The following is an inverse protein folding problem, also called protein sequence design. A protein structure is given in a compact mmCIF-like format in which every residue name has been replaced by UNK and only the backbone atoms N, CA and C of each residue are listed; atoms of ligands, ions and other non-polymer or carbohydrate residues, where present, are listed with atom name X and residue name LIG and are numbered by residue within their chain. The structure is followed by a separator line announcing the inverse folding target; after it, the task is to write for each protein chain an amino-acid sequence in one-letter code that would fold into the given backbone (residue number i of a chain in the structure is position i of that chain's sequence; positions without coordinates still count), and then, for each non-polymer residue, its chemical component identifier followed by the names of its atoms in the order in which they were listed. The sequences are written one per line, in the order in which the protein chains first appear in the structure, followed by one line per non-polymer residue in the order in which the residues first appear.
data_IF_413362088463
#
_entry.id   IF_413362088463
#
_cell.length_a   1.000
_cell.length_b   1.000
_cell.length_c   1.000
_cell.angle_alpha   90.00
_cell.angle_beta   90.00
_cell.angle_gamma   90.00
#
_symmetry.space_group_name_H-M   'P 1'
#
loop_
_entity.id
_entity.type
_entity.pdbx_description
1 polymer ?
#
# COMPACT_ATOMS: atom_id res chain seq x y z
N UNK A 1 -39.20 -31.10 -25.51
CA UNK A 1 -38.29 -31.50 -24.12
C UNK A 1 -37.93 -30.40 -23.41
N UNK A 2 -38.57 -30.19 -22.31
CA UNK A 2 -37.89 -28.99 -21.55
C UNK A 2 -36.87 -29.80 -20.30
N UNK A 3 -35.60 -29.88 -20.14
CA UNK A 3 -34.50 -29.81 -19.85
C UNK A 3 -34.95 -28.84 -18.34
N UNK A 4 -35.99 -29.44 -17.00
CA UNK A 4 -35.57 -28.28 -16.18
C UNK A 4 -34.14 -28.80 -15.16
N UNK A 5 -33.32 -27.55 -14.62
CA UNK A 5 -32.39 -27.10 -14.27
C UNK A 5 -32.54 -27.78 -12.75
N UNK A 6 -31.89 -28.91 -12.25
CA UNK A 6 -32.11 -28.56 -10.41
C UNK A 6 -31.48 -27.76 -10.21
N UNK A 7 -31.73 -26.80 -9.44
CA UNK A 7 -31.11 -25.95 -8.45
C UNK A 7 -30.08 -27.12 -7.27
N UNK A 8 -29.04 -27.58 -7.24
CA UNK A 8 -28.36 -27.70 -6.44
C UNK A 8 -28.46 -26.76 -5.33
N UNK A 9 -29.65 -26.67 -4.45
CA UNK A 9 -29.55 -26.02 -3.29
C UNK A 9 -28.62 -26.89 -1.96
N UNK A 10 -27.41 -26.64 -2.03
CA UNK A 10 -26.84 -26.96 -0.97
C UNK A 10 -27.15 -26.67 0.65
N UNK A 11 -26.97 -27.78 1.10
CA UNK A 11 -27.84 -27.88 2.32
C UNK A 11 -27.11 -26.89 3.32
N UNK A 12 -27.12 -25.22 3.54
CA UNK A 12 -26.98 -24.60 3.84
C UNK A 12 -27.20 -25.03 5.88
N UNK A 13 -26.05 -25.46 6.33
CA UNK A 13 -26.02 -25.59 7.60
C UNK A 13 -26.86 -24.60 8.96
N UNK A 14 -28.58 -25.59 8.78
CA UNK A 14 -29.47 -25.47 10.03
C UNK A 14 -28.33 -25.50 11.29
N UNK A 15 -27.32 -25.14 11.99
CA UNK A 15 -27.04 -25.33 13.00
C UNK A 15 -28.22 -24.02 13.63
N UNK A 16 -28.71 -25.20 14.44
CA UNK A 16 -29.47 -24.08 15.17
C UNK A 16 -29.01 -23.67 16.11
N UNK A 17 -29.61 -22.29 16.42
CA UNK A 17 -29.45 -21.07 17.44
C UNK A 17 -28.95 -21.61 18.59
N UNK A 18 -27.67 -22.10 19.18
CA UNK A 18 -27.52 -22.65 20.66
C UNK A 18 -28.35 -21.48 21.68
N UNK A 19 -29.47 -21.87 21.31
CA UNK A 19 -30.27 -20.76 22.45
C UNK A 19 -29.71 -21.13 24.14
N UNK A 20 -28.80 -20.22 24.27
CA UNK A 20 -28.07 -19.63 25.43
C UNK A 20 -29.14 -19.98 26.64
N UNK A 21 -29.35 -21.33 27.39
CA UNK A 21 -30.29 -21.28 28.79
C UNK A 21 -29.92 -20.57 29.09
N UNK A 22 -30.70 -19.16 29.95
CA UNK A 22 -30.93 -17.68 30.89
C UNK A 22 -30.98 -18.68 32.81
N UNK A 23 -31.22 -19.95 32.19
CA UNK A 23 -30.92 -20.29 34.31
C UNK A 23 -29.73 -20.75 34.46
N UNK A 24 -28.48 -21.09 33.39
CA UNK A 24 -27.46 -22.08 33.85
C UNK A 24 -26.63 -20.55 34.24
N UNK A 25 -26.24 -20.48 35.71
CA UNK A 25 -25.38 -19.37 35.90
C UNK A 25 -23.99 -19.35 35.08
N UNK A 26 -23.15 -18.80 33.88
CA UNK A 26 -22.12 -18.99 33.51
C UNK A 26 -20.94 -18.53 34.57
N UNK A 27 -20.40 -19.74 34.96
CA UNK A 27 -18.79 -19.31 35.53
C UNK A 27 -18.07 -18.85 35.15
N UNK A 28 -17.95 -17.87 35.75
CA UNK A 28 -16.70 -16.67 35.44
C UNK A 28 -15.43 -17.71 34.69
N UNK A 29 -15.12 -17.28 33.42
CA UNK A 29 -13.62 -18.47 32.77
C UNK A 29 -12.34 -17.71 33.96
N UNK A 30 -12.27 -18.55 34.63
CA UNK A 30 -10.52 -17.63 34.66
C UNK A 30 -9.51 -17.56 33.95
N UNK A 31 -9.10 -16.97 33.23
CA UNK A 31 -8.12 -17.40 32.34
C UNK A 31 -7.01 -18.34 32.73
N UNK A 32 -6.16 -18.59 31.64
CA UNK A 32 -4.88 -19.72 32.08
C UNK A 32 -4.17 -18.45 31.74
N UNK A 33 -2.78 -18.71 32.05
CA UNK A 33 -1.53 -18.00 31.92
C UNK A 33 -1.01 -17.68 30.63
N UNK A 34 -1.13 -18.49 29.86
CA UNK A 34 -1.38 -18.74 27.86
C UNK A 34 -2.34 -17.74 27.72
N UNK A 35 -3.24 -17.51 27.73
CA UNK A 35 -4.55 -16.51 27.73
C UNK A 35 -4.40 -15.55 28.06
N UNK A 36 -3.60 -14.93 29.42
CA UNK A 36 -4.00 -13.78 29.91
C UNK A 36 -2.30 -13.00 29.45
N UNK A 37 -1.86 -13.71 28.58
CA UNK A 37 -0.55 -13.29 28.06
C UNK A 37 -0.75 -12.77 26.63
N UNK A 38 -1.84 -14.06 26.06
CA UNK A 38 -2.06 -13.51 24.59
C UNK A 38 -3.31 -12.30 24.89
N UNK A 39 -4.21 -11.93 25.93
CA UNK A 39 -5.16 -11.15 26.41
C UNK A 39 -4.08 -10.17 26.46
N UNK A 40 -2.50 -9.85 27.01
CA UNK A 40 -2.20 -8.92 27.23
C UNK A 40 -1.72 -8.05 25.87
N UNK A 41 -1.17 -8.92 24.59
CA UNK A 41 -0.45 -8.54 23.64
C UNK A 41 -1.53 -8.14 22.82
N UNK A 42 -2.69 -8.99 22.73
CA UNK A 42 -3.74 -8.43 22.17
C UNK A 42 -4.20 -6.86 22.27
N UNK A 43 -4.40 -6.87 23.56
CA UNK A 43 -4.74 -4.85 24.46
C UNK A 43 -3.40 -3.99 23.88
N UNK A 44 -2.44 -4.26 24.15
CA UNK A 44 -1.34 -3.53 23.25
C UNK A 44 -1.53 -3.46 22.05
N UNK A 45 -1.69 -4.57 21.18
CA UNK A 45 -1.60 -4.50 19.82
C UNK A 45 -3.19 -3.09 19.28
N UNK A 46 -4.12 -3.51 20.01
CA UNK A 46 -5.46 -2.91 19.98
C UNK A 46 -4.97 -1.30 20.36
N UNK A 47 -4.19 -0.85 21.17
CA UNK A 47 -3.76 0.10 21.88
C UNK A 47 -3.59 1.14 20.67
N UNK A 48 -2.44 0.57 19.57
CA UNK A 48 -1.86 0.92 18.91
C UNK A 48 -3.04 1.17 17.36
N UNK A 49 -3.77 0.29 17.23
CA UNK A 49 -4.69 0.08 16.42
C UNK A 49 -5.85 1.06 16.58
N UNK A 50 -6.12 1.32 17.55
CA UNK A 50 -7.25 2.51 18.55
C UNK A 50 -6.69 3.99 17.93
N UNK A 51 -5.78 4.47 18.03
CA UNK A 51 -4.85 5.21 17.88
C UNK A 51 -4.68 5.75 15.93
N UNK A 52 -4.52 4.66 15.05
CA UNK A 52 -3.83 4.38 13.52
C UNK A 52 -5.60 4.47 13.44
N UNK A 53 -6.79 4.06 13.88
CA UNK A 53 -7.91 4.12 13.24
C UNK A 53 -8.77 5.90 13.33
N UNK A 54 -7.85 6.09 14.60
CA UNK A 54 -8.42 7.85 14.63
C UNK A 54 -8.00 9.00 13.87
N UNK A 55 -6.51 8.41 13.95
CA UNK A 55 -5.48 9.27 12.95
C UNK A 55 -6.13 8.85 11.27
N UNK A 56 -6.42 7.66 11.10
CA UNK A 56 -7.36 7.42 9.73
C UNK A 56 -8.55 7.89 9.43
N UNK A 57 -9.25 8.02 10.84
CA UNK A 57 -10.81 8.39 10.65
C UNK A 57 -10.37 10.40 10.50
N UNK A 58 -9.48 10.81 10.45
CA UNK A 58 -9.40 12.29 10.76
C UNK A 58 -8.96 12.98 9.53
N UNK A 59 -8.42 11.77 8.95
CA UNK A 59 -7.56 12.40 7.60
C UNK A 59 -8.57 11.87 6.43
N UNK A 60 -9.74 10.60 6.72
CA UNK A 60 -10.55 10.47 5.63
C UNK A 60 -11.46 11.75 5.67
N UNK A 61 -11.75 12.12 4.36
CA UNK A 61 -12.68 13.38 4.19
C UNK A 61 -14.14 12.50 4.19
N UNK A 62 -14.98 13.34 5.27
CA UNK A 62 -15.88 12.92 6.23
C UNK A 62 -17.41 13.08 5.09
N UNK A 63 -18.19 11.91 4.83
CA UNK A 63 -18.92 11.27 4.45
C UNK A 63 -20.26 12.72 4.77
N UNK A 64 -20.54 13.14 3.19
CA UNK A 64 -21.97 14.04 3.25
C UNK A 64 -23.18 13.80 4.19
N UNK A 65 -23.65 14.01 5.50
CA UNK A 65 -24.32 14.17 6.27
C UNK A 65 -25.81 13.87 5.09
N UNK A 66 -26.65 12.62 5.00
CA UNK A 66 -27.75 12.68 4.23
C UNK A 66 -28.30 11.97 5.73
N UNK A 67 -29.40 12.53 6.24
CA UNK A 67 -30.53 11.73 7.39
C UNK A 67 -30.96 10.69 7.29
N UNK A 68 -30.82 9.90 8.57
CA UNK A 68 -31.06 9.04 9.23
C UNK A 68 -30.26 7.49 8.57
N UNK A 69 -29.52 8.17 7.75
CA UNK A 69 -28.81 6.95 7.01
C UNK A 69 -26.68 7.07 7.28
N UNK A 70 -26.77 8.24 7.71
CA UNK A 70 -25.09 8.66 8.18
C UNK A 70 -25.52 8.36 9.61
N UNK A 71 -24.82 7.88 10.27
CA UNK A 71 -24.34 8.41 11.88
C UNK A 71 -23.08 9.10 12.30
N UNK A 72 -23.08 10.37 12.94
CA UNK A 72 -21.69 10.75 13.37
C UNK A 72 -20.47 9.27 13.84
N UNK A 73 -19.29 9.07 13.46
CA UNK A 73 -18.04 8.49 13.30
C UNK A 73 -17.72 8.82 15.13
N UNK A 74 -18.04 7.94 15.92
CA UNK A 74 -17.09 8.39 16.96
C UNK A 74 -15.51 8.19 17.53
N UNK A 75 -14.70 8.85 17.92
CA UNK A 75 -13.49 8.48 17.70
C UNK A 75 -13.32 7.51 18.88
N UNK A 76 -12.04 6.62 18.34
CA UNK A 76 -11.44 5.53 19.71
C UNK A 76 -11.15 6.25 21.23
N UNK A 77 -10.61 6.90 20.97
CA UNK A 77 -9.66 7.95 22.02
C UNK A 77 -10.78 8.37 23.01
N UNK A 78 -11.75 8.78 22.62
CA UNK A 78 -12.47 9.75 22.92
C UNK A 78 -13.46 8.68 24.12
N UNK A 79 -13.34 7.24 24.26
CA UNK A 79 -14.02 6.70 24.82
C UNK A 79 -13.11 6.41 26.69
N UNK A 80 -11.61 7.08 26.29
CA UNK A 80 -11.01 7.01 27.45
C UNK A 80 -10.98 8.59 27.96
N UNK A 81 -11.84 9.50 27.66
CA UNK A 81 -12.18 10.74 28.22
C UNK A 81 -12.79 10.04 29.73
N UNK A 82 -12.98 11.67 30.62
CA UNK A 82 -14.08 11.62 31.64
C UNK A 82 -15.66 10.98 31.36
N UNK A 83 -15.73 9.91 32.11
CA UNK A 83 -17.46 9.80 31.36
C UNK A 83 -17.48 8.65 30.53
N UNK A 84 -16.19 8.80 29.66
CA UNK A 84 -16.46 7.99 28.44
C UNK A 84 -16.46 6.02 28.64
N UNK A 85 -17.14 5.55 27.30
CA UNK A 85 -17.44 4.00 27.48
C UNK A 85 -16.47 3.11 28.20
N UNK A 86 -15.37 3.27 28.10
CA UNK A 86 -14.11 2.32 28.48
C UNK A 86 -14.02 2.94 30.20
N UNK A 87 -13.78 3.95 30.92
CA UNK A 87 -14.00 4.16 31.76
C UNK A 87 -15.09 3.15 32.69
N UNK A 88 -16.51 3.51 32.18
CA UNK A 88 -17.63 3.04 32.44
C UNK A 88 -17.72 1.50 33.08
N UNK A 89 -16.95 1.16 31.49
CA UNK A 89 -16.41 -0.65 31.93
C UNK A 89 -15.65 -0.94 32.93
N UNK A 90 -14.70 -0.09 33.47
CA UNK A 90 -13.76 -0.82 34.19
C UNK A 90 -12.43 -0.91 33.08
N UNK A 91 -12.24 -0.57 31.87
CA UNK A 91 -11.59 -1.83 30.96
C UNK A 91 -10.46 -1.19 31.48
N UNK A 92 -9.36 -1.74 31.50
CA UNK A 92 -7.89 -1.28 31.82
C UNK A 92 -6.72 -1.53 30.26
N UNK A 93 -6.26 0.19 30.50
CA UNK A 93 -5.49 0.80 29.18
C UNK A 93 -4.05 -0.38 29.46
N UNK A 94 -3.69 -0.56 28.01
CA UNK A 94 -2.64 -1.17 28.51
C UNK A 94 -1.29 -0.42 26.90
N UNK A 95 -0.07 -0.14 27.61
CA UNK A 95 0.63 0.66 26.85
C UNK A 95 1.04 0.27 25.83
N UNK A 96 1.05 0.64 24.94
CA UNK A 96 1.98 0.43 23.29
C UNK A 96 3.52 -0.47 23.10
N UNK A 97 3.58 -0.26 22.48
CA UNK A 97 5.17 -1.17 22.34
C UNK A 97 5.48 0.03 21.70
N UNK A 98 7.30 0.41 23.01
CA UNK A 98 7.75 1.50 22.38
C UNK A 98 8.24 1.67 20.98
N UNK A 99 8.50 0.58 20.49
CA UNK A 99 9.21 0.66 19.10
C UNK A 99 8.47 1.64 17.65
N UNK A 100 6.65 1.23 18.47
CA UNK A 100 5.79 2.15 17.57
C UNK A 100 6.10 3.89 17.52
N UNK A 101 6.51 4.17 18.31
CA UNK A 101 6.93 5.64 18.99
C UNK A 101 8.96 6.25 18.20
N UNK A 102 9.20 5.29 17.58
CA UNK A 102 10.33 5.78 16.86
C UNK A 102 9.93 5.95 15.72
N UNK A 103 10.84 6.89 14.84
CA UNK A 103 10.56 6.91 13.13
C UNK A 103 10.63 6.23 12.49
N UNK A 104 9.81 6.46 11.62
CA UNK A 104 9.27 4.94 10.60
C UNK A 104 9.04 5.45 9.09
N UNK A 105 9.77 5.11 8.08
CA UNK A 105 9.66 6.15 6.79
C UNK A 105 9.05 4.63 5.85
N UNK A 106 7.75 5.99 5.45
CA UNK A 106 7.37 5.17 4.32
C UNK A 106 7.76 5.43 3.13
N UNK A 107 7.53 4.40 1.82
CA UNK A 107 8.17 4.45 0.79
C UNK A 107 7.40 3.66 0.03
N UNK A 108 7.51 4.20 -1.27
CA UNK A 108 6.98 3.78 -2.80
C UNK A 108 8.13 3.15 -3.58
N UNK A 109 8.65 2.38 -4.12
CA UNK A 109 9.72 1.56 -4.85
C UNK A 109 9.28 1.53 -5.95
N UNK A 110 9.89 2.03 -6.92
CA UNK A 110 9.08 1.70 -8.95
C UNK A 110 10.57 1.02 -9.10
N UNK A 111 10.28 -0.05 -9.74
CA UNK A 111 11.27 -1.38 -10.58
C UNK A 111 11.88 -0.63 -11.54
N UNK A 112 12.61 -0.70 -11.95
CA UNK A 112 13.35 -0.26 -13.11
C UNK A 112 13.47 -0.40 -14.12
N UNK A 113 12.86 -1.57 -14.81
CA UNK A 113 12.52 -2.19 -15.58
C UNK A 113 10.85 -2.83 -15.89
N UNK A 114 10.28 -2.47 -16.81
CA UNK A 114 8.82 -2.96 -16.85
C UNK A 114 8.42 -4.28 -16.71
N UNK A 115 7.78 -5.11 -15.79
CA UNK A 115 7.40 -6.37 -15.21
C UNK A 115 6.71 -6.64 -15.83
N UNK A 116 6.36 -8.03 -16.22
CA UNK A 116 5.93 -9.14 -17.22
C UNK A 116 4.35 -8.82 -16.09
N UNK A 117 2.95 -8.60 -16.48
CA UNK A 117 1.49 -8.86 -15.95
C UNK A 117 1.71 -10.05 -16.00
N UNK A 118 0.87 -10.90 -15.05
CA UNK A 118 0.28 -12.18 -15.63
C UNK A 118 -1.35 -12.47 -15.72
N UNK A 119 -1.57 -10.64 -15.56
CA UNK A 119 -2.94 -10.50 -16.16
C UNK A 119 -3.43 -10.38 -17.73
N UNK A 120 -3.78 -11.24 -18.69
CA UNK A 120 -4.26 -11.22 -19.79
C UNK A 120 -4.58 -9.28 -20.10
N UNK A 121 -4.22 -8.64 -20.98
CA UNK A 121 -4.47 -7.30 -21.70
C UNK A 121 -4.42 -6.37 -20.62
N UNK A 122 -3.44 -6.87 -19.71
CA UNK A 122 -2.59 -4.96 -18.68
C UNK A 122 -1.37 -5.30 -19.52
N UNK A 123 -0.74 -3.99 -19.81
CA UNK A 123 0.64 -3.92 -20.68
C UNK A 123 1.19 -4.15 -19.27
N UNK A 124 2.89 -4.53 -20.05
CA UNK A 124 4.28 -4.51 -19.39
C UNK A 124 4.28 -3.21 -18.98
N UNK A 125 4.39 -2.85 -17.55
CA UNK A 125 5.19 -1.47 -16.75
C UNK A 125 5.64 -2.05 -15.99
N UNK A 126 6.37 -0.55 -15.18
CA UNK A 126 6.84 -0.87 -14.10
C UNK A 126 6.58 -1.30 -12.66
N UNK A 127 6.51 -2.15 -11.90
CA UNK A 127 5.68 -2.11 -10.47
C UNK A 127 6.21 -0.92 -9.41
N UNK A 128 5.15 -1.30 -8.67
CA UNK A 128 5.46 -0.48 -7.47
C UNK A 128 5.38 -1.26 -5.92
N UNK A 129 6.15 -1.00 -5.26
CA UNK A 129 5.99 -1.21 -4.18
C UNK A 129 5.53 -0.21 -2.90
N UNK A 130 5.03 -0.61 -2.02
CA UNK A 130 4.12 0.57 -1.22
C UNK A 130 4.65 -0.23 0.50
N UNK A 131 5.38 0.34 1.10
CA UNK A 131 5.23 0.14 2.70
C UNK A 131 6.02 1.38 3.75
N UNK A 132 6.04 0.55 5.05
CA UNK A 132 6.53 1.17 5.77
C UNK A 132 7.66 0.22 6.06
N UNK A 133 8.63 0.72 7.04
CA UNK A 133 9.87 0.57 7.42
C UNK A 133 10.37 1.18 9.08
N UNK A 134 11.01 0.75 10.09
CA UNK A 134 11.95 1.93 11.22
C UNK A 134 13.04 2.50 10.12
N UNK A 135 12.83 3.84 10.41
CA UNK A 135 14.12 4.72 9.55
C UNK A 135 15.44 4.18 9.47
N UNK A 136 15.97 3.47 10.85
CA UNK A 136 17.14 3.46 10.76
C UNK A 136 17.89 1.90 9.96
N UNK A 137 16.36 1.38 9.34
CA UNK A 137 16.70 0.11 8.53
C UNK A 137 16.38 0.59 6.82
N UNK A 138 16.08 1.64 6.76
CA UNK A 138 15.91 2.01 5.39
C UNK A 138 17.07 1.61 4.38
N UNK A 139 17.48 1.87 4.38
CA UNK A 139 19.48 1.62 4.00
C UNK A 139 19.38 0.13 3.84
N UNK A 140 19.30 -0.41 4.72
CA UNK A 140 19.54 -2.09 4.75
C UNK A 140 18.24 -2.99 4.23
N UNK A 141 17.01 -2.52 4.44
CA UNK A 141 15.69 -2.93 3.28
C UNK A 141 16.46 -2.53 1.69
N UNK A 142 16.50 -1.44 2.14
CA UNK A 142 16.84 -1.09 0.18
C UNK A 142 18.05 -1.82 -0.46
N UNK A 143 19.14 -2.02 0.54
CA UNK A 143 19.88 -2.84 0.08
C UNK A 143 19.03 -4.67 -0.05
N UNK A 144 18.62 -5.10 0.85
CA UNK A 144 17.97 -6.69 0.77
C UNK A 144 17.14 -6.58 -0.16
N UNK A 145 16.31 -5.50 -0.74
CA UNK A 145 14.82 -5.91 -1.79
C UNK A 145 15.90 -5.83 -2.98
N UNK A 146 17.16 -5.19 -2.66
CA UNK A 146 17.98 -5.43 -4.31
C UNK A 146 19.24 -6.29 -4.17
N UNK A 147 18.50 -7.52 -3.23
CA UNK A 147 19.52 -8.50 -3.07
C UNK A 147 19.25 -9.89 -3.82
N UNK A 148 20.08 -11.22 -3.50
CA UNK A 148 19.72 -11.74 -4.47
C UNK A 148 19.07 -12.86 -3.18
N UNK A 149 18.99 -12.66 -1.99
CA UNK A 149 18.84 -13.21 -0.48
C UNK A 149 16.92 -12.71 -0.60
N UNK A 150 16.71 -11.60 -1.31
CA UNK A 150 15.04 -11.23 -1.28
C UNK A 150 14.10 -12.07 -1.62
N UNK A 151 13.20 -12.61 -0.80
CA UNK A 151 12.11 -13.20 -1.28
C UNK A 151 10.79 -12.94 -1.76
N UNK A 152 9.91 -13.83 -1.86
CA UNK A 152 7.93 -13.35 -2.09
C UNK A 152 8.04 -12.51 -3.58
N UNK A 153 7.12 -11.12 -3.31
CA UNK A 153 6.37 -10.61 -4.34
C UNK A 153 8.05 -10.24 -5.22
N UNK A 154 8.94 -9.23 -4.32
CA UNK A 154 9.68 -8.43 -5.03
C UNK A 154 10.62 -8.96 -5.51
N UNK A 155 11.16 -10.62 -5.29
CA UNK A 155 11.78 -11.49 -6.31
C UNK A 155 11.17 -12.17 -7.42
N UNK A 156 9.65 -12.30 -7.52
CA UNK A 156 8.81 -12.83 -8.39
C UNK A 156 8.85 -11.27 -9.72
N UNK A 157 9.47 -10.46 -9.15
CA UNK A 157 9.31 -9.01 -10.34
C UNK A 157 10.54 -8.66 -10.98
N UNK A 158 11.36 -9.03 -10.03
CA UNK A 158 12.95 -9.16 -10.92
C UNK A 158 12.75 -10.34 -12.30
N UNK A 159 12.31 -11.94 -11.36
CA UNK A 159 12.56 -12.53 -12.36
C UNK A 159 11.77 -12.58 -13.67
N UNK A 160 10.34 -11.83 -13.23
CA UNK A 160 9.50 -11.67 -14.26
C UNK A 160 9.69 -10.40 -14.85
N UNK A 161 10.81 -9.54 -14.94
CA UNK A 161 11.33 -7.99 -15.25
C UNK A 161 12.01 -7.81 -17.13
N UNK A 162 11.45 -6.95 -17.56
CA UNK A 162 12.01 -6.93 -19.26
C UNK A 162 13.66 -6.27 -18.73
N UNK A 163 14.32 -7.31 -18.56
CA UNK A 163 15.41 -6.84 -18.35
C UNK A 163 16.73 -6.31 -19.60
N UNK A 164 17.79 -5.68 -19.76
CA UNK A 164 17.88 -5.10 -20.68
C UNK A 164 18.72 -6.21 -21.58
N UNK A 165 19.18 -6.85 -21.26
CA UNK A 165 19.69 -8.63 -21.98
C UNK A 165 18.15 -9.16 -22.53
N UNK A 166 17.46 -9.29 -21.90
CA UNK A 166 16.21 -9.65 -23.06
C UNK A 166 15.56 -9.26 -23.99
N UNK A 167 16.34 -9.16 -24.86
CA UNK A 167 15.57 -8.18 -26.05
C UNK A 167 14.33 -8.39 -26.44
N UNK A 168 13.85 -7.33 -26.38
CA UNK A 168 12.29 -6.99 -26.64
C UNK A 168 12.48 -5.95 -27.96
N UNK A 169 11.91 -6.62 -28.81
CA UNK A 169 11.43 -5.80 -29.98
C UNK A 169 9.77 -5.05 -29.51
N UNK A 170 10.50 -3.79 -28.69
CA UNK A 170 9.16 -3.02 -28.66
C UNK A 170 9.08 -2.60 -30.02
N UNK A 171 7.82 -2.65 -30.64
CA UNK A 171 7.53 -2.27 -31.70
C UNK A 171 6.79 -0.90 -30.98
N UNK A 172 7.60 0.31 -31.86
CA UNK A 172 6.74 1.43 -31.80
C UNK A 172 5.46 1.33 -31.85
N UNK A 173 4.56 1.47 -30.94
CA UNK A 173 3.16 1.48 -31.15
C UNK A 173 2.96 3.05 -31.63
N UNK A 174 2.57 2.91 -32.69
CA UNK A 174 1.90 4.40 -33.38
C UNK A 174 1.02 5.21 -32.33
N UNK A 175 1.15 6.55 -32.28
CA UNK A 175 0.04 6.96 -31.09
C UNK A 175 -1.44 6.96 -32.01
N UNK A 176 -2.11 6.08 -31.12
CA UNK A 176 -3.60 5.96 -31.23
C UNK A 176 -4.53 7.16 -31.25
N UNK A 177 -4.65 7.89 -31.96
CA UNK A 177 -5.64 8.89 -32.19
C UNK A 177 -7.13 9.08 -31.76
N UNK A 178 -7.57 9.50 -30.73
CA UNK A 178 -8.70 9.52 -29.89
C UNK A 178 -10.08 10.98 -29.84
N UNK A 179 -9.66 11.21 -30.92
CA UNK A 179 -10.47 12.61 -30.81
C UNK A 179 -10.80 12.79 -32.36
N UNK A 180 -12.22 13.70 -33.02
CA UNK A 180 -13.12 13.56 -34.42
C UNK A 180 -12.71 14.67 -35.37
N UNK A 181 -11.94 14.77 -36.53
CA UNK A 181 -11.89 15.16 -37.23
C UNK A 181 -11.97 16.73 -36.94
N UNK A 182 -13.10 17.24 -36.37
CA UNK A 182 -13.29 18.63 -36.46
C UNK A 182 -13.42 19.48 -34.83
N UNK A 183 -12.69 18.89 -33.91
CA UNK A 183 -12.47 18.94 -32.69
C UNK A 183 -11.15 19.17 -32.50
N UNK A 184 -10.54 20.43 -31.88
CA UNK A 184 -9.47 20.96 -31.44
C UNK A 184 -9.14 19.51 -30.43
N UNK A 185 -7.77 19.30 -30.52
CA UNK A 185 -7.59 18.10 -29.10
C UNK A 185 -7.12 18.63 -27.98
N UNK A 186 -6.78 20.04 -28.09
CA UNK A 186 -6.06 20.96 -26.78
C UNK A 186 -7.51 21.08 -26.22
N UNK A 187 -8.96 21.17 -26.85
CA UNK A 187 -9.73 21.73 -26.17
C UNK A 187 -10.63 20.31 -25.44
N UNK A 188 -10.59 19.78 -26.04
CA UNK A 188 -11.01 18.02 -25.63
C UNK A 188 -10.36 17.58 -24.42
N UNK A 189 -8.61 18.07 -24.50
CA UNK A 189 -7.88 17.91 -23.07
C UNK A 189 -8.36 18.60 -22.17
N UNK A 190 -8.58 19.77 -22.10
CA UNK A 190 -9.23 21.17 -21.55
C UNK A 190 -10.29 20.37 -20.55
N UNK A 191 -11.23 20.10 -21.36
CA UNK A 191 -12.54 19.87 -21.18
C UNK A 191 -12.61 18.26 -20.29
N UNK A 192 -11.52 17.34 -20.81
CA UNK A 192 -11.16 16.34 -19.92
C UNK A 192 -10.65 16.87 -18.87
N UNK A 193 -9.88 17.41 -18.29
CA UNK A 193 -9.41 18.02 -16.95
C UNK A 193 -10.34 19.01 -16.50
N UNK A 194 -11.42 19.13 -16.65
CA UNK A 194 -12.72 19.75 -16.21
C UNK A 194 -11.81 21.77 -16.07
N UNK A 195 -11.39 21.94 -17.41
CA UNK A 195 -10.60 23.43 -17.15
C UNK A 195 -11.77 23.86 -18.58
N UNK A 196 -12.34 24.78 -18.59
CA UNK A 196 -12.89 25.92 -19.80
C UNK A 196 -12.00 26.99 -20.56
N UNK A 197 -11.97 27.20 -21.83
CA UNK A 197 -11.36 28.18 -22.45
C UNK A 197 -10.45 29.78 -21.71
N UNK A 198 -11.37 29.78 -20.51
CA UNK A 198 -10.64 30.73 -19.86
C UNK A 198 -9.77 30.98 -19.06
N UNK A 199 -9.54 29.50 -18.67
CA UNK A 199 -8.04 28.84 -17.74
C UNK A 199 -7.43 28.50 -18.66
N UNK A 200 -6.41 29.02 -18.94
CA UNK A 200 -5.08 29.20 -19.79
C UNK A 200 -4.37 27.75 -18.86
N UNK A 201 -4.68 26.61 -19.30
CA UNK A 201 -3.78 25.65 -18.80
C UNK A 201 -1.76 25.93 -18.65
N UNK A 202 -1.51 26.12 -17.31
CA UNK A 202 -0.27 26.22 -16.69
C UNK A 202 0.58 25.41 -17.69
N UNK A 203 1.55 26.72 -18.35
CA UNK A 203 2.76 26.12 -19.54
C UNK A 203 3.64 25.07 -19.68
N UNK A 204 3.60 24.17 -18.56
CA UNK A 204 4.31 22.88 -18.62
C UNK A 204 3.77 22.02 -19.50
N UNK A 205 2.45 21.88 -19.59
CA UNK A 205 2.00 20.90 -20.10
C UNK A 205 2.05 20.78 -21.65
N UNK A 206 2.00 21.74 -22.49
CA UNK A 206 1.99 22.16 -23.85
C UNK A 206 3.17 21.24 -24.65
N UNK A 207 4.18 21.17 -24.37
CA UNK A 207 5.52 21.10 -24.72
C UNK A 207 5.94 18.97 -25.00
N UNK A 208 4.80 18.49 -24.00
CA UNK A 208 4.86 17.04 -24.01
C UNK A 208 4.31 15.88 -25.14
N UNK A 209 3.74 16.80 -26.37
CA UNK A 209 3.27 15.87 -27.56
C UNK A 209 3.33 16.73 -29.09
N UNK A 210 3.98 16.04 -29.67
CA UNK A 210 3.57 16.03 -31.43
C UNK A 210 3.30 14.90 -31.82
N UNK A 211 2.30 15.29 -32.62
CA UNK A 211 1.46 14.33 -33.06
C UNK A 211 1.91 13.90 -34.81
N UNK A 212 1.73 12.77 -35.26
CA UNK A 212 1.92 12.49 -36.86
C UNK A 212 1.01 11.22 -37.24
N UNK A 213 0.40 11.06 -38.28
CA UNK A 213 -0.41 9.97 -38.86
C UNK A 213 -1.25 10.88 -40.06
N UNK A 214 -2.03 9.95 -40.79
CA UNK A 214 -2.60 10.25 -42.37
C UNK A 214 -3.74 9.44 -43.13
N UNK A 215 -4.52 9.74 -43.72
CA UNK A 215 -5.82 9.03 -44.44
C UNK A 215 -6.28 9.16 -45.39
N UNK A 216 -7.01 7.93 -46.24
CA UNK A 216 -7.71 7.90 -47.58
C UNK A 216 -8.93 8.63 -47.91
N UNK A 217 -9.22 9.34 -49.52
CA UNK A 217 -10.35 10.31 -49.22
C UNK A 217 -12.08 10.14 -49.27
N UNK A 218 -12.51 8.77 -49.51
CA UNK A 218 -13.88 8.23 -49.73
C UNK A 218 -14.23 7.92 -47.58
N UNK A 219 -13.32 7.90 -46.48
CA UNK A 219 -13.46 8.20 -45.30
C UNK A 219 -13.40 6.65 -44.54
N UNK A 220 -13.21 5.51 -45.76
CA UNK A 220 -12.85 4.63 -45.04
C UNK A 220 -11.52 4.37 -44.71
N UNK A 221 -11.33 3.77 -43.31
CA UNK A 221 -9.89 3.76 -43.05
C UNK A 221 -9.12 3.06 -43.85
N UNK A 222 -7.29 3.24 -44.10
CA UNK A 222 -7.08 1.84 -44.25
C UNK A 222 -6.81 1.11 -42.91
N UNK A 223 -7.47 0.10 -43.02
CA UNK A 223 -7.43 -0.95 -41.98
C UNK A 223 -6.91 -1.82 -42.52
N UNK A 224 -5.37 -2.30 -42.63
CA UNK A 224 -4.83 -3.49 -42.75
C UNK A 224 -5.27 -4.07 -41.21
N UNK A 225 -5.86 -5.39 -41.52
CA UNK A 225 -5.88 -6.00 -40.40
C UNK A 225 -4.90 -6.30 -39.47
N UNK A 226 -4.72 -5.48 -38.61
CA UNK A 226 -3.35 -5.51 -37.93
C UNK A 226 -3.60 -7.19 -37.35
N UNK A 227 -2.81 -8.48 -37.72
CA UNK A 227 -3.40 -9.23 -36.91
C UNK A 227 -3.07 -9.44 -35.74
N UNK A 228 -4.12 -9.57 -34.88
CA UNK A 228 -4.60 -9.85 -33.19
C UNK A 228 -3.26 -10.95 -32.61
N UNK A 229 -2.16 -10.87 -33.53
CA UNK A 229 -0.88 -11.63 -32.63
C UNK A 229 -0.49 -10.53 -31.38
N UNK A 230 -1.27 -10.84 -30.78
CA UNK A 230 -0.25 -10.77 -29.36
C UNK A 230 0.25 -11.52 -29.20
N UNK A 231 1.74 -10.68 -29.85
CA UNK A 231 3.24 -11.55 -30.09
C UNK A 231 3.08 -11.40 -28.85
N UNK A 232 2.76 -12.42 -27.86
CA UNK A 232 3.72 -12.75 -26.38
C UNK A 232 5.29 -12.73 -27.05
N UNK A 233 5.75 -11.73 -26.59
CA UNK A 233 6.95 -12.55 -26.97
C UNK A 233 7.52 -13.38 -26.30
N UNK A 234 7.93 -14.50 -27.04
CA UNK A 234 8.65 -16.01 -26.93
C UNK A 234 9.96 -15.66 -26.20
N UNK A 235 9.85 -15.37 -24.77
CA UNK A 235 11.15 -15.83 -24.42
C UNK A 235 11.66 -17.19 -25.03
N UNK A 236 12.59 -16.70 -25.54
CA UNK A 236 13.48 -18.16 -25.68
C UNK A 236 13.52 -18.66 -24.80
N UNK A 237 12.98 -20.26 -24.42
CA UNK A 237 12.91 -20.42 -23.42
C UNK A 237 13.95 -20.63 -22.27
N UNK A 238 14.30 -19.26 -21.70
CA UNK A 238 15.47 -19.57 -21.08
C UNK A 238 15.15 -19.80 -19.43
N UNK A 239 15.90 -20.50 -18.75
CA UNK A 239 14.95 -20.80 -17.62
C UNK A 239 15.68 -19.68 -16.52
N UNK A 240 14.53 -19.48 -15.43
CA UNK A 240 14.76 -18.59 -14.44
C UNK A 240 16.37 -18.36 -13.74
N UNK A 241 16.93 -19.53 -13.88
CA UNK A 241 18.24 -19.58 -13.25
C UNK A 241 19.63 -18.94 -14.27
N UNK A 242 19.00 -19.14 -15.28
CA UNK A 242 19.58 -18.67 -16.32
C UNK A 242 19.55 -16.64 -16.40
N UNK A 243 18.35 -16.17 -15.93
CA UNK A 243 17.87 -14.57 -15.61
C UNK A 243 18.28 -14.79 -14.75
N UNK A 244 18.29 -15.39 -13.41
CA UNK A 244 19.25 -14.78 -12.33
C UNK A 244 20.60 -14.69 -12.88
N UNK A 245 20.91 -15.35 -12.93
CA UNK A 245 23.03 -15.77 -13.11
C UNK A 245 23.38 -14.43 -13.90
N UNK A 246 22.44 -13.72 -14.77
CA UNK A 246 22.81 -12.40 -15.64
C UNK A 246 22.52 -11.26 -14.86
N UNK A 247 21.16 -11.60 -13.91
CA UNK A 247 20.71 -9.75 -13.68
C UNK A 247 21.16 -10.03 -11.69
N UNK A 248 21.42 -10.95 -11.12
CA UNK A 248 22.27 -10.62 -9.75
C UNK A 248 22.99 -10.12 -9.63
N UNK A 249 24.33 -9.99 -10.85
CA UNK A 249 25.68 -9.09 -10.18
C UNK A 249 25.08 -8.04 -11.18
N UNK A 250 24.42 -7.90 -11.58
CA UNK A 250 24.48 -6.12 -11.68
C UNK A 250 23.33 -5.59 -10.83
N UNK A 251 22.73 -6.18 -9.67
CA UNK A 251 22.25 -5.53 -8.77
C UNK A 251 22.74 -4.73 -7.71
N UNK A 252 24.13 -5.08 -7.27
CA UNK A 252 25.53 -4.68 -6.82
C UNK A 252 25.91 -3.16 -7.19
N UNK A 253 25.93 -2.92 -8.66
CA UNK A 253 25.87 -2.00 -9.27
C UNK A 253 25.02 -1.05 -9.53
N UNK A 254 23.74 -1.77 -9.47
CA UNK A 254 22.39 -0.90 -10.24
C UNK A 254 21.44 -1.73 -9.69
N UNK A 255 20.36 -0.86 -8.47
CA UNK A 255 19.36 -1.34 -7.80
C UNK A 255 18.15 -1.33 -8.92
N UNK A 256 17.35 -2.66 -8.61
CA UNK A 256 16.34 -2.95 -9.66
C UNK A 256 15.21 -2.30 -8.70
N UNK A 257 15.05 -2.04 -7.94
CA UNK A 257 13.72 -1.41 -6.49
C UNK A 257 14.39 -0.15 -6.56
N UNK A 258 13.97 0.78 -7.62
CA UNK A 258 14.42 2.23 -6.39
C UNK A 258 13.51 3.12 -5.87
N UNK A 259 13.57 3.75 -5.43
CA UNK A 259 12.69 4.69 -4.38
C UNK A 259 12.45 5.78 -5.27
N UNK A 260 11.28 6.03 -5.18
CA UNK A 260 10.63 7.17 -5.78
C UNK A 260 10.48 8.04 -4.95
N UNK A 261 9.37 8.01 -4.11
CA UNK A 261 9.42 8.77 -2.81
C UNK A 261 9.80 8.08 -1.54
N UNK A 262 10.01 8.49 -0.35
CA UNK A 262 10.19 8.64 1.01
C UNK A 262 9.92 9.67 1.81
N UNK A 263 8.49 9.17 2.82
CA UNK A 263 8.42 9.95 3.88
C UNK A 263 8.90 9.78 4.80
N UNK A 264 9.62 10.15 6.02
CA UNK A 264 10.05 9.88 7.76
C UNK A 264 8.71 10.56 8.24
N UNK A 265 8.28 9.96 9.34
CA UNK A 265 7.40 10.53 10.06
C UNK A 265 7.55 10.06 11.65
N UNK A 266 7.35 10.79 12.67
CA UNK A 266 8.18 10.69 13.87
C UNK A 266 7.53 8.96 14.78
N UNK A 267 6.14 8.63 14.42
CA UNK A 267 5.44 7.18 15.00
C UNK A 267 4.98 6.20 13.82
N UNK A 268 5.06 5.09 14.26
CA UNK A 268 4.77 3.76 13.53
C UNK A 268 2.97 4.27 13.48
N UNK A 269 2.11 4.63 14.12
CA UNK A 269 0.69 4.53 13.72
C UNK A 269 0.34 5.81 12.43
N UNK A 270 1.02 6.97 12.49
CA UNK A 270 1.30 7.72 11.72
C UNK A 270 1.94 7.28 10.09
N UNK A 271 2.51 6.73 10.04
CA UNK A 271 3.29 6.19 8.79
C UNK A 271 2.54 4.77 8.75
N UNK A 272 1.75 4.05 9.60
CA UNK A 272 0.95 2.69 8.79
C UNK A 272 -0.41 3.65 8.03
N UNK A 273 -1.20 5.02 8.82
CA UNK A 273 -1.97 5.11 8.41
C UNK A 273 -1.80 6.50 7.15
N UNK A 274 -0.80 6.80 6.79
CA UNK A 274 -0.05 7.12 5.59
C UNK A 274 -0.01 5.93 4.57
N UNK A 275 0.48 4.81 4.73
CA UNK A 275 0.71 3.70 3.53
C UNK A 275 -0.76 3.56 3.34
N UNK A 276 -1.76 2.91 4.62
CA UNK A 276 -3.04 2.72 4.03
C UNK A 276 -3.72 3.74 3.11
N UNK A 277 -4.03 5.15 3.67
CA UNK A 277 -4.29 5.76 2.71
C UNK A 277 -3.96 5.96 1.27
N UNK A 278 -2.33 5.44 1.05
CA UNK A 278 -1.75 6.13 0.05
C UNK A 278 -1.74 4.74 -1.13
N UNK A 279 -2.53 3.97 -0.86
CA UNK A 279 -2.73 2.56 -1.76
C UNK A 279 -3.79 2.65 -3.31
N UNK A 280 -4.94 3.81 -2.52
CA UNK A 280 -5.85 4.33 -3.35
C UNK A 280 -6.39 5.77 -3.62
N UNK A 281 -6.89 5.87 -4.51
CA UNK A 281 -7.90 7.56 -4.20
C UNK A 281 -8.66 7.82 -2.69
N UNK A 282 -8.62 9.25 -2.90
CA UNK A 282 -9.46 9.27 -1.70
C UNK A 282 -10.77 8.46 -2.00
N UNK A 283 -11.79 7.80 -0.81
CA UNK A 283 -12.79 6.87 -0.93
C UNK A 283 -12.74 5.76 -1.02
N UNK A 284 -11.04 5.30 -1.40
CA UNK A 284 -10.72 3.55 -1.75
C UNK A 284 -11.18 3.42 -2.96
N UNK A 285 -11.12 4.42 -4.02
CA UNK A 285 -11.08 3.53 -5.17
C UNK A 285 -9.53 3.75 -6.01
N UNK A 286 -9.06 2.18 -6.73
CA UNK A 286 -7.75 1.95 -6.77
C UNK A 286 -7.52 2.84 -7.80
N UNK A 287 -6.09 3.12 -7.85
CA UNK A 287 -5.55 4.12 -8.86
C UNK A 287 -5.41 3.72 -10.20
N UNK A 288 -5.51 1.97 -10.42
CA UNK A 288 -5.79 1.83 -12.13
C UNK A 288 -7.05 1.75 -12.52
N UNK A 289 -8.49 1.48 -11.52
CA UNK A 289 -9.45 1.46 -11.90
C UNK A 289 -10.22 3.16 -11.94
N UNK A 290 -9.59 3.97 -11.82
CA UNK A 290 -9.73 5.62 -11.78
C UNK A 290 -8.79 5.62 -13.55
N UNK A 291 -7.80 5.43 -13.81
CA UNK A 291 -7.60 5.53 -15.16
C UNK A 291 -8.40 5.01 -16.23
N UNK A 292 -8.84 5.86 -17.52
CA UNK A 292 -9.19 5.58 -18.80
C UNK A 292 -9.54 4.17 -19.23
N UNK A 293 -10.34 3.57 -19.61
CA UNK A 293 -10.02 1.91 -20.25
C UNK A 293 -8.73 2.15 -21.21
N UNK A 294 -8.98 2.86 -22.06
CA UNK A 294 -8.28 3.10 -23.49
C UNK A 294 -6.67 3.67 -22.90
N UNK A 295 -6.83 3.91 -22.18
CA UNK A 295 -5.18 4.15 -21.82
C UNK A 295 -4.49 3.21 -20.73
N UNK A 296 -5.28 2.61 -19.61
CA UNK A 296 -4.95 1.18 -19.01
C UNK A 296 -4.28 0.06 -20.26
N UNK A 297 -4.62 0.52 -21.82
CA UNK A 297 -3.78 -0.32 -22.46
C UNK A 297 -2.66 -0.02 -23.26
N UNK A 298 -2.60 1.26 -23.24
CA UNK A 298 -1.27 2.04 -23.51
C UNK A 298 -0.35 1.73 -22.97
N UNK A 299 0.91 1.29 -23.17
CA UNK A 299 2.39 1.17 -22.02
C UNK A 299 2.78 2.29 -22.08
N UNK A 300 2.75 3.33 -22.76
CA UNK A 300 3.28 4.87 -22.28
C UNK A 300 3.00 5.88 -21.52
N UNK A 301 1.51 6.19 -21.52
CA UNK A 301 0.74 6.93 -20.66
C UNK A 301 -0.08 6.02 -19.26
N UNK A 302 0.05 4.91 -19.57
CA UNK A 302 -0.63 3.95 -18.32
C UNK A 302 0.81 4.10 -16.85
N UNK A 303 1.65 3.59 -16.79
CA UNK A 303 2.70 3.75 -15.96
C UNK A 303 2.70 5.19 -15.42
N UNK A 304 2.81 6.61 -16.07
CA UNK A 304 3.26 7.30 -16.13
C UNK A 304 1.74 8.04 -14.94
N UNK A 305 0.90 7.97 -15.36
CA UNK A 305 -0.50 7.92 -15.10
C UNK A 305 -0.68 7.21 -13.76
N UNK A 306 0.02 5.85 -13.37
CA UNK A 306 0.08 5.71 -12.18
C UNK A 306 0.77 5.96 -11.14
N UNK A 307 2.23 5.79 -11.98
CA UNK A 307 3.31 7.06 -11.00
C UNK A 307 2.82 8.18 -10.31
N UNK A 308 2.22 9.34 -11.28
CA UNK A 308 1.33 10.04 -10.55
C UNK A 308 0.38 10.71 -9.99
N UNK A 309 -0.64 9.42 -10.09
CA UNK A 309 -1.60 9.74 -8.83
C UNK A 309 -1.29 9.08 -7.69
N UNK A 310 0.13 8.35 -7.40
CA UNK A 310 0.67 7.65 -6.39
C UNK A 310 1.40 8.82 -5.53
N UNK A 311 1.88 9.45 -6.78
CA UNK A 311 2.81 10.72 -6.09
C UNK A 311 2.13 11.73 -5.35
N UNK A 312 0.83 12.16 -6.41
CA UNK A 312 0.68 13.43 -5.64
C UNK A 312 -0.54 12.32 -4.55
N UNK A 313 -1.48 11.25 -4.87
CA UNK A 313 -1.93 10.83 -2.95
C UNK A 313 -1.01 11.12 -1.78
N UNK A 314 0.31 10.81 -2.20
CA UNK A 314 1.65 10.60 -1.13
C UNK A 314 1.43 12.14 -0.21
N UNK A 315 1.74 12.94 -1.40
CA UNK A 315 1.94 14.34 -1.06
C UNK A 315 0.18 15.36 -0.53
N UNK A 316 -0.68 14.72 -1.08
CA UNK A 316 -1.58 15.65 -0.36
C UNK A 316 -1.70 15.25 0.88
N UNK A 317 -1.41 13.66 1.33
CA UNK A 317 -1.93 13.20 2.40
C UNK A 317 -0.75 13.62 3.47
N UNK A 318 0.64 13.47 2.67
CA UNK A 318 1.68 13.69 3.80
C UNK A 318 1.44 15.03 4.14
N UNK A 319 1.15 16.60 3.11
CA UNK A 319 0.62 17.82 3.53
C UNK A 319 -0.78 18.30 4.65
N UNK A 320 -1.61 16.90 4.54
CA UNK A 320 -2.94 16.80 5.45
C UNK A 320 -1.89 16.47 6.68
N UNK A 321 -1.59 15.54 6.86
CA UNK A 321 -0.43 15.11 8.44
C UNK A 321 0.09 15.95 8.96
N UNK A 322 1.07 17.00 7.91
CA UNK A 322 1.75 17.88 8.48
C UNK A 322 1.39 18.95 8.69
N UNK A 323 -0.32 19.54 8.37
CA UNK A 323 -1.27 20.91 9.24
C UNK A 323 -1.98 20.29 10.11
N UNK A 324 -2.22 18.89 10.26
CA UNK A 324 -2.87 18.43 11.72
C UNK A 324 -1.87 18.56 12.77
N UNK A 325 -0.62 17.85 12.42
CA UNK A 325 0.64 17.88 13.48
C UNK A 325 0.97 19.32 13.77
N UNK A 326 0.81 20.63 12.51
CA UNK A 326 0.68 21.83 13.64
C UNK A 326 -0.57 22.53 14.11
N UNK A 327 -1.71 21.47 14.28
CA UNK A 327 -2.80 21.62 15.20
C UNK A 327 -4.04 22.82 14.34
N UNK A 328 -4.05 22.52 13.08
CA UNK A 328 -5.10 22.35 12.17
C UNK A 328 -6.24 21.78 12.45
N UNK A 329 -7.42 22.32 12.60
CA UNK A 329 -8.92 22.00 13.17
C UNK A 329 -8.69 20.93 14.62
N UNK A 330 -7.75 21.62 15.46
CA UNK A 330 -7.73 20.51 16.34
C UNK A 330 -6.83 19.55 16.41
N UNK A 331 -5.84 18.81 15.34
CA UNK A 331 -4.88 18.16 14.80
C UNK A 331 -5.04 17.01 15.34
N UNK A 332 -4.32 15.85 15.32
CA UNK A 332 -4.86 14.21 15.60
C UNK A 332 -4.98 14.05 17.37
N UNK A 333 -6.00 13.66 17.26
CA UNK A 333 -6.61 13.50 18.97
C UNK A 333 -6.15 12.20 19.21
N UNK A 334 -6.18 12.21 20.48
CA UNK A 334 -5.64 10.59 20.78
C UNK A 334 -3.70 10.25 20.17
N UNK A 335 -3.33 11.16 19.34
CA UNK A 335 -2.05 10.92 19.34
C UNK A 335 -1.19 10.63 20.23
N UNK A 336 -0.04 9.61 19.92
CA UNK A 336 1.21 9.84 20.99
C UNK A 336 2.45 9.89 20.36
N UNK A 337 3.58 10.41 20.83
CA UNK A 337 4.78 10.29 20.86
C UNK A 337 5.69 9.45 22.21
N UNK A 338 5.55 9.00 22.95
CA UNK A 338 5.59 7.76 23.92
C UNK A 338 4.70 7.11 24.44
N UNK A 339 4.80 5.96 24.65
CA UNK A 339 4.32 4.56 25.17
C UNK A 339 3.95 5.74 26.85
N UNK A 340 4.35 6.38 27.20
CA UNK A 340 3.77 7.15 28.52
C UNK A 340 3.21 8.18 28.54
N UNK A 341 2.67 8.33 27.06
CA UNK A 341 1.73 10.09 26.28
C UNK A 341 0.31 9.41 26.91
N UNK A 342 -0.67 9.92 27.64
CA UNK A 342 -1.94 9.42 27.52
C UNK A 342 -2.63 9.67 26.00
N UNK A 343 -2.15 10.55 25.41
CA UNK A 343 -2.34 11.44 23.60
C UNK A 343 -3.08 12.33 23.86
N UNK A 344 -2.70 13.02 22.54
CA UNK A 344 -3.82 14.33 22.82
C UNK A 344 -4.84 14.88 23.17
N UNK A 345 -5.22 15.54 23.76
CA UNK A 345 -6.29 16.23 24.11
C UNK A 345 -7.56 14.87 24.98
N UNK A 346 -6.59 14.02 25.40
CA UNK A 346 -7.13 13.05 26.39
C UNK A 346 -6.95 13.91 28.18
N UNK A 347 -8.07 14.10 28.66
CA UNK A 347 -7.60 15.04 29.82
C UNK A 347 -7.09 15.96 29.51
N UNK A 348 -6.88 16.58 28.72
CA UNK A 348 -6.29 18.24 28.03
C UNK A 348 -5.44 18.99 27.97
N UNK A 349 -4.76 17.12 27.60
CA UNK A 349 -3.28 17.17 27.26
C UNK A 349 -3.06 17.53 26.37
N UNK A 350 -1.92 18.49 25.60
CA UNK A 350 -1.31 19.30 24.63
C UNK A 350 -2.67 19.49 23.32
N UNK A 351 -3.68 20.34 23.89
CA UNK A 351 -4.33 20.74 23.54
C UNK A 351 -4.48 22.09 22.69
N UNK A 352 -4.08 23.16 23.80
CA UNK A 352 -3.37 24.41 23.57
C UNK A 352 -2.56 25.36 23.07
N UNK A 353 -1.62 24.28 23.19
CA UNK A 353 0.00 24.40 22.59
C UNK A 353 0.28 23.35 21.24
N UNK A 354 0.73 23.89 20.33
CA UNK A 354 1.00 23.38 18.82
C UNK A 354 2.24 21.93 19.12
N UNK A 355 2.29 21.04 18.59
CA UNK A 355 3.44 20.53 19.20
C UNK A 355 4.92 20.85 18.82
N UNK A 356 5.71 20.25 19.68
CA UNK A 356 6.83 20.66 19.72
C UNK A 356 7.47 20.46 18.36
N UNK A 357 8.64 21.26 17.46
CA UNK A 357 9.09 21.19 16.09
C UNK A 357 9.53 20.03 15.75
N UNK A 358 10.94 18.97 16.38
CA UNK A 358 11.25 17.37 16.58
C UNK A 358 9.87 16.91 16.51
N UNK A 359 9.05 16.89 16.45
CA UNK A 359 7.39 15.87 16.59
C UNK A 359 6.70 16.25 15.48
N UNK A 360 7.04 17.29 15.02
CA UNK A 360 5.70 17.95 13.50
C UNK A 360 6.98 17.98 12.45
N UNK A 361 7.76 17.80 12.40
CA UNK A 361 8.93 17.44 11.09
C UNK A 361 8.94 16.60 10.22
N UNK A 362 8.02 16.46 9.17
CA UNK A 362 8.30 15.80 8.02
C UNK A 362 9.54 15.49 7.54
N UNK A 363 10.19 14.68 7.03
CA UNK A 363 11.43 14.47 6.49
C UNK A 363 11.11 13.84 5.04
N UNK A 364 10.85 14.50 3.89
CA UNK A 364 10.44 13.79 2.49
C UNK A 364 11.82 13.49 1.73
N UNK A 365 11.78 12.48 0.87
CA UNK A 365 12.91 12.36 0.21
C UNK A 365 12.08 11.87 -1.23
N UNK A 366 12.60 12.34 -2.31
CA UNK A 366 12.48 12.45 -3.64
C UNK A 366 13.94 11.82 -4.49
N UNK A 367 12.90 10.57 -5.36
CA UNK A 367 14.44 9.98 -6.11
C UNK A 367 14.33 10.99 -7.05
N UNK A 368 15.84 10.78 -7.28
CA UNK A 368 16.90 12.11 -8.29
C UNK A 368 16.57 11.83 -9.63
N UNK A 369 16.54 10.17 -10.21
CA UNK A 369 15.76 9.62 -11.26
C UNK A 369 14.80 9.95 -11.69
N UNK A 370 13.66 10.67 -11.26
CA UNK A 370 12.42 11.34 -11.89
C UNK A 370 11.86 12.49 -11.14
N UNK A 371 12.04 13.61 -12.66
CA UNK A 371 11.97 14.72 -12.66
C UNK A 371 12.11 15.31 -11.13
N UNK A 372 13.09 15.14 -10.89
CA UNK A 372 13.30 15.83 -9.04
C UNK A 372 12.52 17.24 -9.57
N UNK A 373 13.36 18.26 -9.63
CA UNK A 373 13.10 19.82 -10.10
C UNK A 373 11.52 20.37 -9.83
N UNK A 374 10.37 19.47 -10.59
CA UNK A 374 9.33 19.66 -10.71
C UNK A 374 8.78 18.99 -9.57
N UNK A 375 9.26 17.67 -9.33
CA UNK A 375 8.40 17.20 -7.60
C UNK A 375 8.68 18.07 -6.53
N UNK A 376 10.16 18.83 -6.47
CA UNK A 376 10.56 19.55 -5.74
C UNK A 376 9.71 20.88 -5.57
N UNK A 377 9.40 21.38 -6.37
CA UNK A 377 8.53 22.49 -6.83
C UNK A 377 7.43 22.88 -6.30
N UNK A 378 6.65 21.46 -6.80
CA UNK A 378 5.31 21.20 -6.15
C UNK A 378 4.99 20.41 -5.09
N UNK A 379 6.10 20.06 -4.19
CA UNK A 379 5.96 19.91 -2.89
C UNK A 379 6.21 20.95 -1.71
N UNK A 380 7.38 21.94 -2.51
CA UNK A 380 7.73 23.23 -1.39
C UNK A 380 6.86 24.10 -2.12
N UNK A 381 5.90 24.40 -3.01
CA UNK A 381 4.63 25.17 -3.51
C UNK A 381 3.25 24.40 -2.11
N UNK A 382 2.92 23.61 -2.59
CA UNK A 382 2.04 22.80 -1.53
C UNK A 382 1.84 23.03 -0.27
N UNK A 383 3.23 22.62 0.43
CA UNK A 383 3.22 22.79 1.49
C UNK A 383 3.61 23.97 2.11
N UNK A 384 4.04 25.44 1.30
CA UNK A 384 3.59 26.85 1.90
C UNK A 384 2.11 27.11 1.51
N UNK A 385 1.45 26.38 0.62
CA UNK A 385 0.19 26.97 0.89
C UNK A 385 -0.76 26.69 2.16
N UNK A 386 0.23 25.32 2.20
CA UNK A 386 -0.75 24.67 3.53
C UNK A 386 0.11 25.01 4.41
N UNK A 387 1.12 26.42 4.93
CA UNK A 387 1.54 26.90 5.86
C UNK A 387 2.43 25.95 6.47
N UNK A 388 2.72 24.96 6.06
CA UNK A 388 3.87 23.50 7.02
C UNK A 388 5.21 23.70 6.58
N UNK A 389 5.84 23.40 7.51
CA UNK A 389 7.37 22.85 6.90
C UNK A 389 8.03 21.45 6.88
N UNK A 390 8.20 21.31 5.95
CA UNK A 390 8.52 19.82 5.26
C UNK A 390 10.31 19.69 5.04
N UNK A 391 10.84 19.18 5.40
CA UNK A 391 12.02 18.89 5.07
C UNK A 391 12.45 18.11 3.71
N UNK A 392 12.31 18.46 2.55
CA UNK A 392 12.43 18.02 1.28
C UNK A 392 13.71 17.59 0.86
N UNK A 393 14.39 16.41 0.63
CA UNK A 393 15.82 16.53 0.35
C UNK A 393 15.80 15.39 -0.97
N UNK A 394 16.58 15.12 -1.99
CA UNK A 394 16.58 14.57 -2.89
C UNK A 394 17.29 13.26 -2.64
N UNK A 395 17.12 12.28 -3.01
CA UNK A 395 17.96 11.01 -3.05
C UNK A 395 17.91 10.03 -4.38
N UNK A 396 19.44 9.40 -4.12
CA UNK A 396 20.35 8.55 -4.94
C UNK A 396 19.26 7.32 -5.45
N UNK A 397 19.36 6.63 -6.31
CA UNK A 397 18.91 5.38 -6.98
C UNK A 397 18.73 4.13 -5.21
N UNK A 398 19.64 4.32 -4.52
CA UNK A 398 19.80 3.57 -3.33
C UNK A 398 18.96 4.01 -1.73
N UNK A 399 18.38 5.18 -2.05
CA UNK A 399 17.30 5.66 -1.29
C UNK A 399 18.23 6.46 0.06
N UNK A 400 19.55 6.53 -0.37
CA UNK A 400 20.53 8.10 0.22
C UNK A 400 20.41 9.22 0.18
N UNK A 401 19.86 10.19 1.02
CA UNK A 401 19.52 11.70 1.30
C UNK A 401 20.87 11.85 0.53
N UNK A 402 20.75 12.90 -0.71
CA UNK A 402 21.55 13.69 -1.37
C UNK A 402 21.22 15.03 -0.22
N UNK A 403 22.21 16.17 -0.25
CA UNK A 403 22.94 17.73 -0.09
C UNK A 403 21.90 18.15 -1.37
N UNK A 404 22.17 19.56 -1.44
CA UNK A 404 22.09 20.41 -2.26
C UNK A 404 23.33 20.84 -3.50
N UNK A 405 24.25 19.77 -2.97
CA UNK A 405 25.09 19.67 -4.25
C UNK A 405 25.10 18.07 -5.09
N UNK A 406 24.38 17.53 -4.41
CA UNK A 406 24.02 16.28 -5.12
C UNK A 406 25.11 15.46 -4.46
N UNK A 407 25.63 15.64 -3.32
CA UNK A 407 26.32 14.39 -2.40
C UNK A 407 26.06 13.82 -1.29
N UNK A 408 26.36 12.82 -1.08
CA UNK A 408 25.37 11.78 -0.33
C UNK A 408 25.65 11.99 1.25
N UNK A 409 24.67 12.69 2.11
CA UNK A 409 24.91 13.09 2.94
C UNK A 409 26.02 12.20 4.37
N UNK A 410 26.90 12.42 5.11
CA UNK A 410 27.51 11.62 6.09
C UNK A 410 26.53 10.74 6.73
N UNK A 411 27.38 9.79 7.41
CA UNK A 411 26.52 8.41 8.11
C UNK A 411 25.55 7.59 7.46
N UNK A 412 25.29 7.94 6.37
CA UNK A 412 24.60 6.93 5.53
C UNK A 412 25.33 5.53 5.18
N UNK A 413 26.58 4.94 5.47
CA UNK A 413 26.75 3.89 5.15
C UNK A 413 26.38 2.44 5.70
N UNK A 414 26.04 1.64 4.51
CA UNK A 414 25.03 0.74 5.20
C UNK A 414 25.90 -0.36 5.74
N UNK A 415 26.12 -0.83 6.79
CA UNK A 415 26.70 -2.07 7.02
C UNK A 415 25.93 -3.16 6.33
N UNK A 416 26.98 -4.89 6.37
CA UNK A 416 25.97 -5.39 6.24
C UNK A 416 24.86 -6.04 6.67
N UNK A 417 24.14 -6.89 6.27
CA UNK A 417 22.32 -7.23 6.36
C UNK A 417 23.00 -7.98 8.05
N UNK A 418 21.96 -7.99 8.74
CA UNK A 418 22.68 -9.50 9.95
C UNK A 418 20.90 -9.96 10.13
N UNK A 419 20.92 -11.18 9.86
CA UNK A 419 19.94 -12.77 9.74
C UNK A 419 19.07 -12.40 10.52
N UNK A 420 18.85 -11.09 11.98
CA UNK A 420 17.82 -11.24 12.65
C UNK A 420 16.84 -10.12 11.77
N UNK A 421 17.44 -9.04 10.96
CA UNK A 421 17.05 -8.36 10.24
C UNK A 421 16.11 -8.97 9.00
N UNK A 422 16.76 -9.71 8.46
CA UNK A 422 16.14 -10.56 7.71
C UNK A 422 14.68 -11.12 7.40
N UNK A 423 14.95 -11.32 8.33
CA UNK A 423 13.28 -12.15 9.20
C UNK A 423 12.33 -11.30 9.66
N UNK A 424 12.42 -10.20 10.02
CA UNK A 424 11.87 -8.82 10.02
C UNK A 424 11.26 -8.05 8.76
N UNK A 425 12.34 -7.94 7.60
CA UNK A 425 11.87 -7.52 6.39
C UNK A 425 11.14 -8.39 5.46
N UNK A 426 10.83 -9.76 5.33
CA UNK A 426 9.92 -10.66 4.90
C UNK A 426 8.63 -10.73 5.56
N UNK A 427 8.53 -10.10 6.87
CA UNK A 427 7.70 -10.37 7.32
C UNK A 427 6.56 -8.97 7.19
N UNK A 428 7.12 -8.01 6.45
CA UNK A 428 7.09 -6.69 6.50
C UNK A 428 6.23 -6.57 4.83
N UNK A 429 6.36 -7.33 4.44
CA UNK A 429 5.79 -7.32 2.99
C UNK A 429 4.58 -8.06 2.83
N UNK A 430 4.20 -8.76 4.06
CA UNK A 430 3.00 -9.28 4.40
C UNK A 430 1.80 -8.73 5.10
N UNK A 431 1.70 -7.45 5.37
CA UNK A 431 0.95 -6.59 5.99
C UNK A 431 -0.29 -6.64 5.06
N UNK A 432 -0.56 -7.67 4.95
CA UNK A 432 -2.47 -8.13 4.41
C UNK A 432 -2.86 -7.54 5.58
N UNK A 433 -4.16 -6.51 5.08
CA UNK A 433 -5.01 -5.98 6.08
C UNK A 433 -5.62 -7.30 7.13
N UNK A 434 -4.89 -7.40 8.25
CA UNK A 434 -5.54 -8.00 9.09
C UNK A 434 -6.55 -7.99 9.77
N UNK A 435 -7.96 -7.39 8.88
CA UNK A 435 -9.07 -7.24 8.97
C UNK A 435 -9.69 -8.19 7.39
N UNK A 436 -8.93 -9.09 7.23
CA UNK A 436 -9.51 -10.50 6.71
C UNK A 436 -9.51 -11.69 7.77
N UNK A 437 -10.56 -11.79 7.67
CA UNK A 437 -10.91 -13.30 9.04
C UNK A 437 -9.96 -14.42 8.37
N UNK A 438 -8.61 -14.83 8.88
CA UNK A 438 -7.96 -16.06 8.41
C UNK A 438 -8.76 -17.12 8.81
N UNK A 439 -10.10 -17.44 8.55
CA UNK A 439 -10.99 -18.53 8.86
C UNK A 439 -11.04 -19.06 7.54
N UNK A 440 -9.74 -20.57 7.69
CA UNK A 440 -9.19 -21.45 7.12
C UNK A 440 -8.31 -22.25 7.63
N UNK A 441 -7.28 -21.86 8.07
CA UNK A 441 -5.78 -22.28 8.20
C UNK A 441 -6.10 -23.28 9.44
N UNK A 442 -6.85 -23.56 10.28
CA UNK A 442 -7.25 -24.17 11.82
C UNK A 442 -8.27 -25.23 11.17
N UNK A 443 -9.23 -25.40 10.69
CA UNK A 443 -9.37 -26.25 10.13
C UNK A 443 -9.48 -27.91 9.75
N UNK A 444 -8.41 -27.25 8.83
CA UNK A 444 -7.68 -28.34 8.44
C UNK A 444 -6.74 -29.92 8.76
N UNK A 445 -5.73 -28.75 10.05
CA UNK A 445 -5.33 -29.24 11.06
C UNK A 445 -6.04 -30.45 11.89
N UNK A 446 -7.02 -29.49 12.72
CA UNK A 446 -8.01 -30.27 13.41
C UNK A 446 -8.68 -31.62 12.93
N UNK A 447 -9.20 -31.40 11.93
CA UNK A 447 -9.42 -32.76 10.66
C UNK A 447 -8.86 -33.73 10.35
N UNK A 448 -7.15 -33.31 10.48
CA UNK A 448 -6.42 -34.49 10.30
C UNK A 448 -5.70 -35.30 11.92
N UNK A 449 -6.06 -34.27 13.08
CA UNK A 449 -5.99 -35.08 14.07
C UNK A 449 -6.98 -36.02 14.52
N UNK A 450 -8.15 -35.89 14.09
CA UNK A 450 -9.58 -36.63 14.27
C UNK A 450 -9.20 -38.23 13.60
N UNK A 451 -8.77 -38.41 11.93
CA UNK A 451 -8.72 -39.48 11.51
C UNK A 451 -7.96 -40.58 12.28
N UNK A 452 -7.25 -40.41 12.92
CA UNK A 452 -5.89 -41.41 13.30
C UNK A 452 -6.32 -42.62 14.64
N UNK A 453 -7.52 -42.21 14.89
CA UNK A 453 -8.07 -43.02 16.52
C UNK A 453 -9.37 -43.67 15.49
N UNK A 454 -8.88 -44.73 15.41
CA UNK A 454 -10.21 -46.46 15.51
C UNK A 454 -9.47 -47.48 14.46
N UNK A 455 -8.75 -48.31 14.71
CA UNK A 455 -8.84 -49.42 13.86
C UNK A 455 -9.05 -50.41 14.60
N UNK A 456 -10.07 -51.14 14.75
CA UNK A 456 -9.94 -52.44 15.96
C UNK A 456 -9.43 -53.57 15.33
N UNK A 457 -8.29 -54.14 16.35
CA UNK A 457 -7.80 -55.27 16.09
C UNK A 457 -8.47 -56.31 16.13
N UNK A 458 -9.01 -57.12 15.47
CA UNK A 458 -10.17 -58.38 15.05
C UNK A 458 -9.09 -59.55 15.16
N UNK A 459 -9.01 -59.84 16.84
CA UNK A 459 -8.54 -61.39 16.98
C UNK A 459 -9.39 -62.24 16.18
N UNK A 460 -8.83 -63.70 15.52
CA UNK A 460 -9.32 -64.63 15.27
C UNK A 460 -8.62 -65.44 16.26
N UNK A 461 -10.01 -66.29 16.94
CA UNK A 461 -9.81 -67.43 16.97
C UNK A 461 -9.63 -68.24 16.80
N UNK A 462 -8.58 -69.46 17.12
CA UNK A 462 -8.60 -70.78 16.12
C UNK A 462 -9.71 -72.09 16.91
N UNK A 463 -10.45 -72.63 16.28
CA UNK A 463 -11.56 -73.36 17.18
C UNK A 463 -11.13 -75.32 16.10
N UNK A 464 -10.33 -75.89 16.54
CA UNK A 464 -10.34 -77.16 16.28
C UNK A 464 -11.63 -78.20 16.41
N UNK A 465 -11.79 -78.96 15.29
CA UNK A 465 -12.26 -80.38 15.70
C UNK A 465 -12.64 -80.77 14.33
N UNK A 466 -12.43 -81.66 14.02
CA UNK A 466 -12.16 -83.09 13.33
C UNK A 466 -11.35 -83.36 12.34
#
# INVERSE_FOLDING_TARGET
MALSRRIHTSPAWFKKPKVVDPTIPKKPHVPTPKETALMYKRRVEKAERDERVDISMSLTEVKTYHGGFTQPRILRGSNWFPGGTYLAKNKVYEKPVDSAYEPHTVYILESRYPVKTKEQGRPDVPEHIVGVIRTPLWLRFLKHKNSPRVTGNARLSMDAAWWPFLHRRIRQTESEQWWDKDQDPNQLRLEALGLTESDNPPEPLRAFYKDITQYHPNGSKFVEPTPTKTIIPQRKSRTIGEIRSEYEPTLDKEPFWRPLVSVTLATRPLANTLVRLCRSLPRGLAFYASIDTHDRKTVVSFPDRMRLLRLRRMRELTIEIARRLEGYYGGFIGIRFNKDDKGRAICGERLEQPLPDPLRVIQVGLGGWYELEKEMELWKLEAMDGGVDIDIKAMDDWGRKLDESGVVLPGQDVGDVELGDQEAFDREDTYEDEDVPKEGANLEQRNKAAGDSVAPVVKKAASARA
#
